data_IF_903613395402
#
_entry.id   IF_903613395402
#
_cell.length_a   1.000
_cell.length_b   1.000
_cell.length_c   1.000
_cell.angle_alpha   90.00
_cell.angle_beta   90.00
_cell.angle_gamma   90.00
#
_symmetry.space_group_name_H-M   'P 1'
#
loop_
_entity.id
_entity.type
_entity.pdbx_description
1 polymer ?
#
# COMPACT_ATOMS: atom_id res chain seq x y z
N UNK A 1 5.64 -20.40 -19.44
CA UNK A 1 6.62 -20.81 -19.09
C UNK A 1 7.46 -20.00 -18.11
N UNK A 2 6.87 -21.20 -16.80
CA UNK A 2 6.38 -21.82 -16.22
C UNK A 2 5.99 -21.59 -14.88
N UNK A 3 4.76 -21.73 -14.29
CA UNK A 3 4.09 -21.89 -12.57
C UNK A 3 4.53 -23.09 -12.25
N UNK A 4 5.35 -23.34 -11.73
CA UNK A 4 5.69 -24.52 -10.27
C UNK A 4 6.61 -23.96 -9.72
N UNK A 5 7.07 -24.44 -8.13
CA UNK A 5 6.29 -24.98 -7.39
C UNK A 5 7.60 -25.30 -6.26
N UNK A 6 6.88 -25.50 -5.12
CA UNK A 6 6.90 -25.67 -3.37
C UNK A 6 8.56 -25.01 -3.02
N UNK A 7 8.60 -24.28 -1.70
CA UNK A 7 7.74 -24.98 -0.27
C UNK A 7 8.96 -26.17 0.27
N UNK A 8 9.72 -25.75 1.39
CA UNK A 8 10.19 -24.47 2.57
C UNK A 8 11.28 -24.34 3.49
N UNK A 9 11.80 -23.32 3.16
CA UNK A 9 12.34 -23.16 5.08
C UNK A 9 12.14 -22.18 6.23
N UNK A 10 11.79 -21.98 7.37
CA UNK A 10 10.94 -21.27 8.41
C UNK A 10 12.70 -20.72 9.06
N UNK A 11 12.68 -19.73 9.04
CA UNK A 11 13.59 -18.72 9.73
C UNK A 11 14.25 -17.55 9.46
N UNK A 12 13.30 -16.47 10.33
CA UNK A 12 13.91 -15.15 10.53
C UNK A 12 13.98 -13.91 9.13
N UNK A 13 13.05 -13.99 8.77
CA UNK A 13 12.95 -12.50 7.86
C UNK A 13 11.34 -12.14 7.87
N UNK A 14 10.55 -11.99 8.54
CA UNK A 14 9.01 -11.74 8.96
C UNK A 14 9.22 -10.25 9.13
N UNK A 15 10.20 -9.41 8.55
CA UNK A 15 10.28 -8.26 9.11
C UNK A 15 10.58 -7.38 7.32
N UNK A 16 10.37 -7.98 6.20
CA UNK A 16 10.54 -7.56 5.04
C UNK A 16 9.42 -7.01 4.53
N UNK A 17 8.24 -7.51 5.19
CA UNK A 17 6.40 -6.74 4.40
C UNK A 17 6.09 -6.01 5.59
N UNK A 18 6.13 -5.61 6.58
CA UNK A 18 5.85 -4.93 7.98
C UNK A 18 5.96 -3.74 7.52
N UNK A 19 6.71 -3.32 7.04
CA UNK A 19 7.24 -1.83 6.41
C UNK A 19 6.03 -1.38 5.83
N UNK A 20 5.32 -1.91 5.01
CA UNK A 20 3.99 -1.41 4.62
C UNK A 20 3.04 -1.06 5.36
N UNK A 21 3.31 0.45 5.58
CA UNK A 21 2.04 0.88 6.07
C UNK A 21 2.04 2.83 5.69
N UNK A 22 2.86 2.62 4.53
CA UNK A 22 2.99 4.36 4.12
C UNK A 22 3.81 4.29 2.73
N UNK A 23 2.87 5.24 1.98
CA UNK A 23 3.58 5.10 0.50
C UNK A 23 4.89 5.32 0.24
N UNK A 24 6.38 4.48 -0.45
CA UNK A 24 7.35 4.61 -0.44
C UNK A 24 7.25 6.43 -1.44
N UNK A 25 8.43 7.14 -0.91
CA UNK A 25 8.35 8.27 -1.22
C UNK A 25 8.69 8.07 -2.87
N UNK A 26 10.13 7.53 -3.07
CA UNK A 26 10.46 6.70 -4.36
C UNK A 26 10.23 5.10 -4.58
N UNK A 27 9.73 5.28 -5.93
CA UNK A 27 10.02 3.60 -6.87
C UNK A 27 11.41 2.75 -6.34
N UNK A 28 11.43 1.61 -5.18
CA UNK A 28 12.59 0.92 -5.30
C UNK A 28 13.38 1.02 -6.28
N UNK A 29 13.01 0.22 -7.07
CA UNK A 29 13.34 -0.32 -8.53
C UNK A 29 13.98 0.91 -9.75
N UNK A 30 13.34 2.02 -9.41
CA UNK A 30 13.44 3.22 -10.73
C UNK A 30 13.50 4.34 -10.28
N UNK A 31 13.45 5.12 -8.68
CA UNK A 31 14.19 6.38 -8.65
C UNK A 31 12.83 7.35 -8.73
N UNK A 32 11.87 6.87 -9.35
CA UNK A 32 10.77 7.59 -9.49
C UNK A 32 9.79 8.12 -8.21
N UNK A 33 9.90 9.87 -8.10
CA UNK A 33 8.85 10.22 -7.31
C UNK A 33 7.28 9.48 -7.30
N UNK A 34 6.57 8.97 -6.09
CA UNK A 34 5.41 8.58 -6.35
C UNK A 34 4.76 9.11 -5.12
N UNK A 35 5.00 9.25 -3.77
CA UNK A 35 4.17 10.06 -3.38
C UNK A 35 3.97 11.50 -3.32
N UNK A 36 3.81 12.20 -4.47
CA UNK A 36 3.16 13.39 -4.89
C UNK A 36 1.97 13.29 -5.50
N UNK A 37 1.69 11.71 -6.33
CA UNK A 37 0.68 11.33 -6.82
C UNK A 37 -0.59 10.59 -6.28
N UNK A 38 -0.71 10.23 -5.22
CA UNK A 38 -1.83 9.90 -4.57
C UNK A 38 -2.76 10.20 -4.59
N UNK A 39 -2.78 11.84 -4.22
CA UNK A 39 -3.68 12.54 -3.78
C UNK A 39 -4.26 12.63 -5.50
N UNK A 40 -3.67 13.01 -6.52
CA UNK A 40 -4.06 13.24 -7.66
C UNK A 40 -4.72 11.62 -8.08
N UNK A 41 -4.24 10.34 -7.49
CA UNK A 41 -4.65 9.00 -8.01
C UNK A 41 -6.07 8.67 -7.72
N UNK A 42 -6.31 9.42 -5.97
CA UNK A 42 -7.37 9.48 -5.55
C UNK A 42 -8.69 10.19 -6.07
N UNK A 43 -8.47 11.65 -6.37
CA UNK A 43 -8.93 12.38 -7.34
C UNK A 43 -9.63 11.86 -8.68
N UNK A 44 -8.56 11.30 -9.26
CA UNK A 44 -8.90 10.68 -10.51
C UNK A 44 -10.30 9.39 -10.07
N UNK A 45 -10.20 8.26 -8.83
CA UNK A 45 -11.06 7.34 -8.94
C UNK A 45 -12.25 8.07 -7.75
N UNK A 46 -12.18 9.57 -7.76
CA UNK A 46 -13.49 10.29 -7.06
C UNK A 46 -14.29 10.45 -8.20
N UNK A 47 -13.78 10.60 -9.89
CA UNK A 47 -14.49 11.04 -10.93
C UNK A 47 -14.30 9.21 -11.97
N UNK A 48 -15.09 8.37 -11.04
CA UNK A 48 -14.96 7.20 -11.63
C UNK A 48 -14.10 6.72 -13.04
N UNK A 49 -12.75 7.01 -12.69
CA UNK A 49 -11.60 6.62 -13.79
C UNK A 49 -11.46 5.22 -13.35
N UNK A 50 -10.93 4.35 -14.74
CA UNK A 50 -10.28 3.20 -14.37
C UNK A 50 -8.72 3.39 -13.56
N UNK A 51 -8.57 2.43 -12.91
CA UNK A 51 -7.20 2.53 -12.23
C UNK A 51 -6.25 2.33 -13.02
N UNK A 52 -6.70 1.47 -14.32
CA UNK A 52 -5.42 1.20 -15.31
C UNK A 52 -5.02 2.84 -15.92
N UNK A 53 -6.05 3.67 -16.38
CA UNK A 53 -5.89 4.81 -17.18
C UNK A 53 -5.52 5.72 -16.08
N UNK A 54 -5.91 6.01 -14.66
CA UNK A 54 -5.30 6.55 -13.99
C UNK A 54 -3.75 6.68 -13.51
N UNK A 55 -3.60 5.15 -13.65
CA UNK A 55 -1.79 5.18 -13.24
C UNK A 55 -1.51 5.29 -14.74
N UNK A 56 -2.04 5.97 -16.24
CA UNK A 56 -1.15 6.17 -16.86
C UNK A 56 -1.25 7.46 -17.09
N UNK A 57 -2.16 8.41 -16.98
CA UNK A 57 -2.07 10.07 -16.78
C UNK A 57 -1.26 10.73 -15.62
N UNK A 58 -1.45 9.47 -14.77
CA UNK A 58 -0.44 9.93 -13.48
C UNK A 58 1.36 9.63 -13.96
N UNK A 59 1.54 9.06 -15.59
CA UNK A 59 2.46 8.88 -15.75
C UNK A 59 3.62 7.61 -15.36
N UNK A 60 2.59 7.16 -14.90
CA UNK A 60 3.60 5.37 -14.12
C UNK A 60 3.51 4.34 -15.19
N UNK A 61 3.98 4.69 -16.56
CA UNK A 61 3.62 3.10 -17.59
C UNK A 61 4.70 2.43 -17.16
N UNK A 62 5.78 2.39 -15.70
CA UNK A 62 6.69 1.26 -16.04
C UNK A 62 5.71 0.25 -14.72
N UNK A 63 5.59 -1.13 -14.83
CA UNK A 63 4.94 -1.80 -13.71
C UNK A 63 5.95 -1.69 -12.56
N UNK A 64 7.12 -1.25 -12.34
CA UNK A 64 7.64 -1.35 -10.58
C UNK A 64 7.13 -0.40 -10.23
N UNK A 65 6.77 1.02 -10.91
CA UNK A 65 6.26 2.12 -10.35
C UNK A 65 4.52 1.70 -10.00
N UNK A 66 3.52 0.88 -10.48
CA UNK A 66 2.45 0.61 -10.60
C UNK A 66 2.20 -0.34 -9.55
N UNK A 67 3.03 -1.36 -9.20
CA UNK A 67 3.50 -2.28 -8.81
C UNK A 67 2.81 -1.86 -6.79
N UNK A 68 3.76 0.23 -6.38
CA UNK A 68 3.64 0.42 -5.54
C UNK A 68 2.56 1.41 -5.24
N UNK A 69 1.56 1.79 -6.23
CA UNK A 69 0.36 1.94 -5.83
C UNK A 69 -0.89 1.17 -5.67
N UNK A 70 -0.80 0.04 -6.93
CA UNK A 70 -1.67 -0.79 -6.41
C UNK A 70 -1.85 -1.77 -5.48
N UNK A 71 -0.69 -2.13 -4.54
CA UNK A 71 -0.61 -2.91 -3.36
C UNK A 71 -0.85 -1.73 -2.01
N UNK A 72 -1.07 -0.29 -2.27
CA UNK A 72 -1.05 0.18 -1.35
C UNK A 72 -2.09 0.51 -0.83
N UNK A 73 -2.12 0.31 0.79
CA UNK A 73 -3.42 0.19 1.77
C UNK A 73 -2.99 1.29 2.69
N UNK A 74 -3.90 2.39 2.89
CA UNK A 74 -4.02 3.74 3.79
C UNK A 74 -5.25 2.83 4.86
N UNK A 75 -4.08 2.35 5.90
CA UNK A 75 -4.23 2.19 7.30
C UNK A 75 -4.31 3.35 8.31
N UNK A 76 -3.76 4.44 7.57
CA UNK A 76 -3.30 5.70 8.66
C UNK A 76 -4.52 6.37 9.53
N UNK A 77 -5.90 6.49 8.19
CA UNK A 77 -7.00 7.24 8.84
C UNK A 77 -7.72 6.11 9.86
N UNK A 78 -7.70 4.69 10.11
CA UNK A 78 -8.06 3.96 10.60
C UNK A 78 -6.92 3.55 12.04
N UNK A 79 -5.70 3.62 12.05
CA UNK A 79 -5.16 3.58 13.25
C UNK A 79 -5.34 5.46 14.23
N UNK A 80 -5.72 6.45 13.05
CA UNK A 80 -6.20 7.59 14.10
C UNK A 80 -7.27 7.55 14.90
N UNK A 81 -8.36 6.86 14.64
CA UNK A 81 -9.38 6.80 15.09
C UNK A 81 -9.00 5.90 16.16
N UNK A 82 -8.02 4.81 16.50
CA UNK A 82 -7.41 3.85 17.71
C UNK A 82 -7.22 4.89 18.80
N UNK A 83 -8.29 5.74 19.21
CA UNK A 83 -7.89 6.19 21.17
C UNK A 83 -7.34 4.84 22.27
N UNK A 84 -6.08 4.91 22.44
CA UNK A 84 -5.90 3.67 23.31
C UNK A 84 -6.39 3.55 24.94
N UNK A 85 -7.43 4.71 24.81
CA UNK A 85 -7.69 5.04 26.18
C UNK A 85 -9.49 3.82 26.42
N UNK A 86 -9.62 3.95 25.49
CA UNK A 86 -10.76 3.14 25.39
C UNK A 86 -10.94 1.52 25.44
N UNK A 87 -9.71 1.14 25.23
CA UNK A 87 -9.19 -0.70 25.26
C UNK A 87 -9.65 -0.98 26.59
N UNK A 88 -9.25 0.32 27.74
CA UNK A 88 -9.94 -0.36 28.82
C UNK A 88 -11.36 -0.58 29.62
N UNK A 89 -12.11 0.32 28.59
CA UNK A 89 -13.84 -0.41 28.93
C UNK A 89 -14.22 -1.52 28.09
N UNK A 90 -13.99 -1.95 27.09
CA UNK A 90 -13.81 -3.36 26.37
C UNK A 90 -13.47 -4.80 27.44
N UNK A 91 -12.38 -4.07 28.45
CA UNK A 91 -12.32 -5.79 28.72
C UNK A 91 -13.01 -5.73 30.30
N UNK A 92 -13.94 -4.83 30.39
CA UNK A 92 -14.97 -4.90 31.86
C UNK A 92 -16.21 -5.09 31.41
N UNK A 93 -16.61 -5.63 30.18
CA UNK A 93 -17.79 -5.85 29.58
C UNK A 93 -17.67 -7.62 28.93
N UNK A 94 -16.65 -8.48 29.38
CA UNK A 94 -16.76 -9.90 28.91
C UNK A 94 -16.43 -10.35 30.29
#
# INVERSE_FOLDING_TARGET
>A
MPISGCVVTLAGTLSFFTTWQIIPVRCFSCGKVIGDKWNAYLDLLSRDISEGDALDELQLKRYCCRRMVLTHVDLIEKLLHYNPMERTKDKGNA
#
